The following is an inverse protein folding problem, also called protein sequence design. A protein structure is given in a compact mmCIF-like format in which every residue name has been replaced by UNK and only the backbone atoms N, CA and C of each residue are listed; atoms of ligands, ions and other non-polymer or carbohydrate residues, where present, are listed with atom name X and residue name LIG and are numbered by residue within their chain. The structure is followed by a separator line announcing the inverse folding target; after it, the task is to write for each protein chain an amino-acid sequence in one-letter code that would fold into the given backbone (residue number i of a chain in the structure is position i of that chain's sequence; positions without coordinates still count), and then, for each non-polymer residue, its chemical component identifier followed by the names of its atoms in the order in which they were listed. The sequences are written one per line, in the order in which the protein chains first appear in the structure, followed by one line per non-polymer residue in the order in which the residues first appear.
data_IF_646767362742
#
_entry.id   IF_646767362742
#
_cell.length_a   1.000
_cell.length_b   1.000
_cell.length_c   1.000
_cell.angle_alpha   90.00
_cell.angle_beta   90.00
_cell.angle_gamma   90.00
#
_symmetry.space_group_name_H-M   'P 1'
#
loop_
_entity.id
_entity.type
_entity.pdbx_description
1 polymer ?
#
# COMPACT_ATOMS: atom_id res chain seq x y z
N UNK A 1 -6.02 -16.66 10.99
CA UNK A 1 -5.06 -16.40 10.55
C UNK A 1 -5.36 -14.84 9.90
N UNK A 2 -3.93 -13.44 10.06
CA UNK A 2 -3.96 -12.60 9.81
C UNK A 2 -3.91 -13.06 7.99
N UNK A 3 -5.11 -12.53 6.88
CA UNK A 3 -4.89 -11.98 5.84
C UNK A 3 -3.64 -11.16 5.31
N UNK A 4 -2.36 -11.03 4.78
CA UNK A 4 -1.61 -10.31 4.39
C UNK A 4 -2.13 -10.14 2.91
N UNK A 5 -2.48 -8.58 3.01
CA UNK A 5 -3.32 -7.89 1.91
C UNK A 5 -2.05 -7.16 1.44
N UNK A 6 -1.31 -7.78 0.03
CA UNK A 6 -0.01 -7.12 -0.27
C UNK A 6 -0.38 -5.78 -1.41
N UNK A 7 -0.38 -4.66 -0.68
CA UNK A 7 -0.87 -3.92 -1.60
C UNK A 7 0.84 -2.84 -0.99
N UNK A 8 1.46 -1.90 -2.13
CA UNK A 8 2.38 -1.65 -1.62
C UNK A 8 2.44 -0.51 -0.51
N UNK A 9 1.27 0.58 -0.51
CA UNK A 9 0.81 1.49 0.44
C UNK A 9 0.16 1.08 1.81
N UNK A 10 -0.46 -0.81 1.72
CA UNK A 10 -0.91 -0.94 2.96
C UNK A 10 0.22 -2.01 3.89
N UNK A 11 1.27 -2.22 2.99
CA UNK A 11 2.30 -3.27 3.46
C UNK A 11 2.87 -3.43 4.74
N UNK A 12 2.43 -4.73 5.58
CA UNK A 12 3.14 -4.80 7.19
C UNK A 12 4.55 -4.69 7.68
N UNK A 13 5.48 -4.47 6.37
CA UNK A 13 6.73 -4.68 6.48
C UNK A 13 8.07 -4.15 6.42
N UNK A 14 8.06 -3.35 6.60
CA UNK A 14 8.97 -1.88 6.64
C UNK A 14 9.77 -1.06 7.17
N UNK A 15 9.03 -1.72 8.97
CA UNK A 15 9.41 -1.44 9.99
C UNK A 15 8.88 -0.02 10.25
N UNK A 16 10.01 0.39 10.67
CA UNK A 16 9.90 2.28 11.30
C UNK A 16 9.18 2.24 12.83
N UNK A 17 8.80 3.42 13.15
CA UNK A 17 7.97 3.67 14.69
C UNK A 17 6.33 4.03 14.66
N UNK A 18 5.63 3.28 15.26
CA UNK A 18 3.99 3.76 14.69
C UNK A 18 3.51 3.86 15.98
N UNK A 19 2.10 4.79 16.08
CA UNK A 19 1.13 4.76 16.84
C UNK A 19 -0.18 4.16 16.14
N UNK A 20 -0.87 3.34 16.97
CA UNK A 20 -2.03 3.17 16.50
C UNK A 20 -2.94 3.36 17.41
N UNK A 21 -4.20 3.96 17.28
CA UNK A 21 -5.81 3.96 18.08
C UNK A 21 -6.94 3.12 17.49
N UNK A 22 -7.03 1.87 18.37
CA UNK A 22 -8.14 1.09 18.12
C UNK A 22 -9.77 1.63 19.00
N UNK A 23 -10.70 1.72 18.39
CA UNK A 23 -11.90 2.14 19.41
C UNK A 23 -13.08 1.30 18.09
N UNK A 24 -14.13 1.04 19.50
CA UNK A 24 -15.51 0.40 19.32
C UNK A 24 -16.36 1.27 19.41
N UNK A 25 -17.53 1.67 18.78
CA UNK A 25 -19.13 2.07 19.23
C UNK A 25 -19.44 0.87 18.50
N UNK A 26 -20.61 0.51 19.71
CA UNK A 26 -21.65 -0.43 18.89
C UNK A 26 -21.50 -1.26 18.18
N UNK A 27 -21.55 -1.90 17.02
CA UNK A 27 -20.98 -2.76 16.06
C UNK A 27 -19.83 -2.31 15.06
N UNK A 28 -19.21 -1.05 15.48
CA UNK A 28 -18.52 -0.46 14.33
C UNK A 28 -17.23 -0.16 15.30
N UNK A 29 -15.78 -0.99 14.83
CA UNK A 29 -14.77 -0.63 15.15
C UNK A 29 -13.80 0.29 14.31
N UNK A 30 -13.61 1.43 14.70
CA UNK A 30 -12.60 2.51 14.05
C UNK A 30 -10.82 1.80 14.13
N UNK A 31 -10.24 2.51 13.68
CA UNK A 31 -8.57 2.09 13.34
C UNK A 31 -8.34 3.67 12.65
N UNK A 32 -7.29 3.76 13.87
CA UNK A 32 -6.54 5.31 13.08
C UNK A 32 -4.63 4.65 13.73
N UNK A 33 -4.09 4.88 12.44
CA UNK A 33 -3.17 4.56 12.68
C UNK A 33 -1.65 5.36 11.71
N UNK A 34 -0.63 6.02 12.66
CA UNK A 34 0.27 6.72 12.01
C UNK A 34 1.89 6.14 12.32
N UNK A 35 2.68 5.87 10.95
CA UNK A 35 3.97 4.93 11.01
C UNK A 35 4.84 6.06 10.09
N UNK A 36 6.26 6.39 10.81
CA UNK A 36 7.48 6.90 10.10
C UNK A 36 8.37 5.99 10.51
N UNK A 37 9.38 6.49 9.13
CA UNK A 37 10.94 4.94 9.46
C UNK A 37 11.49 6.21 10.48
N UNK A 38 12.38 5.09 11.14
CA UNK A 38 13.31 6.14 12.18
C UNK A 38 14.69 5.63 12.49
N UNK A 39 15.51 5.89 12.16
CA UNK A 39 16.94 6.13 12.53
C UNK A 39 17.50 4.90 13.25
N UNK A 40 18.15 3.91 13.01
CA UNK A 40 18.76 2.48 13.36
C UNK A 40 20.15 2.35 13.45
N UNK A 41 20.82 2.46 14.82
CA UNK A 41 22.21 2.49 14.68
C UNK A 41 23.04 3.78 15.03
N UNK A 42 24.63 3.73 14.97
CA UNK A 42 25.01 4.61 14.97
C UNK A 42 25.39 4.90 13.56
N UNK A 43 25.44 4.18 12.59
CA UNK A 43 25.66 4.41 11.15
C UNK A 43 24.76 5.11 9.94
N UNK A 44 23.28 5.50 10.61
CA UNK A 44 22.64 6.48 10.11
C UNK A 44 21.48 5.64 9.43
N UNK A 45 21.53 4.18 9.20
CA UNK A 45 20.20 3.82 8.72
C UNK A 45 19.31 4.03 9.11
N UNK A 46 18.56 3.79 8.21
CA UNK A 46 17.03 3.93 8.51
C UNK A 46 16.09 2.74 8.32
N UNK A 47 15.33 2.66 9.30
CA UNK A 47 14.32 1.42 9.68
C UNK A 47 13.36 1.93 9.06
N UNK A 48 12.17 1.57 8.22
CA UNK A 48 11.38 1.81 7.59
C UNK A 48 11.22 2.69 5.94
N UNK A 49 10.20 2.25 5.30
CA UNK A 49 10.84 3.48 3.61
C UNK A 49 10.16 4.66 3.43
N UNK A 50 8.82 4.49 4.06
CA UNK A 50 7.43 5.11 3.92
C UNK A 50 6.55 5.92 5.08
N UNK A 51 6.08 7.05 4.83
CA UNK A 51 5.67 7.58 6.27
C UNK A 51 3.79 6.92 5.86
N UNK A 52 2.82 7.25 6.67
CA UNK A 52 1.78 6.60 6.64
C UNK A 52 0.76 6.92 7.27
N UNK A 53 -0.19 7.67 7.16
CA UNK A 53 -1.62 7.47 7.56
C UNK A 53 -2.41 7.31 7.63
N UNK A 54 -2.85 6.33 8.26
CA UNK A 54 -4.61 5.46 7.96
C UNK A 54 -5.60 5.33 8.95
N UNK A 55 -6.94 5.47 8.34
CA UNK A 55 -7.75 5.56 8.71
C UNK A 55 -8.77 4.09 8.32
N UNK A 56 -9.62 3.22 8.75
CA UNK A 56 -10.65 2.41 9.00
C UNK A 56 -11.78 2.59 9.43
N UNK A 57 -12.74 1.90 9.35
CA UNK A 57 -14.33 1.71 10.27
C UNK A 57 -14.50 0.49 9.62
N UNK A 58 -14.73 -0.66 10.11
CA UNK A 58 -15.59 -1.86 10.02
C UNK A 58 -16.82 -2.05 10.98
N UNK A 59 -17.62 -2.52 10.38
CA UNK A 59 -18.92 -2.62 10.97
C UNK A 59 -19.48 -4.24 10.73
N UNK A 60 -20.11 -4.57 11.29
CA UNK A 60 -20.84 -5.93 11.19
C UNK A 60 -22.59 -5.55 11.02
N UNK A 61 -23.10 -6.24 9.28
CA UNK A 61 -24.34 -5.14 9.53
C UNK A 61 -25.41 -6.56 9.41
N UNK A 62 -24.76 -7.78 9.46
CA UNK A 62 -25.52 -8.43 9.89
C UNK A 62 -24.56 -9.70 11.25
N UNK A 63 -25.16 -10.47 11.33
CA UNK A 63 -24.26 -11.96 12.48
C UNK A 63 -23.60 -12.25 11.54
N UNK A 64 -23.41 -12.24 10.38
CA UNK A 64 -22.57 -12.77 9.23
C UNK A 64 -21.58 -12.06 8.51
N UNK A 65 -22.21 -10.55 7.90
CA UNK A 65 -21.42 -9.93 7.07
C UNK A 65 -20.88 -8.86 7.92
N UNK A 66 -19.86 -8.36 7.50
CA UNK A 66 -19.37 -7.11 8.12
C UNK A 66 -18.83 -6.51 6.60
N UNK A 67 -18.69 -5.36 6.85
CA UNK A 67 -18.55 -4.26 5.51
C UNK A 67 -17.56 -3.03 6.18
N UNK A 68 -16.76 -2.81 5.41
CA UNK A 68 -15.67 -1.36 6.16
C UNK A 68 -14.98 -1.13 4.92
N UNK A 69 -14.42 0.47 5.24
CA UNK A 69 -14.23 1.55 4.50
C UNK A 69 -12.22 1.53 5.20
N UNK A 70 -11.26 1.70 4.26
CA UNK A 70 -10.47 2.57 4.71
C UNK A 70 -9.51 3.47 3.84
N UNK A 71 -9.20 4.44 4.35
CA UNK A 71 -8.50 5.41 3.69
C UNK A 71 -6.98 5.74 4.04
N UNK A 72 -5.93 6.61 3.50
CA UNK A 72 -4.88 6.87 4.04
C UNK A 72 -3.98 7.75 3.16
N UNK A 73 -2.76 8.01 3.77
CA UNK A 73 -1.80 8.50 2.81
C UNK A 73 -0.60 7.98 3.11
N UNK A 74 0.14 7.41 1.93
CA UNK A 74 1.53 7.00 2.27
C UNK A 74 3.05 8.26 1.75
N UNK A 75 3.67 8.72 1.93
CA UNK A 75 4.55 9.20 1.49
C UNK A 75 5.92 8.45 1.46
N UNK A 76 6.70 8.23 0.60
CA UNK A 76 7.61 6.98 0.43
C UNK A 76 9.11 8.24 -0.42
N UNK A 77 10.10 7.86 0.88
CA UNK A 77 11.20 9.21 -0.46
C UNK A 77 12.10 7.40 -1.00
N UNK A 78 12.85 8.22 -2.02
CA UNK A 78 13.72 7.66 -3.02
C UNK A 78 13.04 6.42 -3.54
N UNK A 79 11.77 6.47 -3.67
CA UNK A 79 10.75 5.42 -4.05
C UNK A 79 9.30 5.62 -4.65
N UNK A 80 8.78 5.12 -5.32
CA UNK A 80 7.38 5.11 -6.11
C UNK A 80 6.84 3.94 -6.27
N UNK A 81 5.47 3.83 -5.69
CA UNK A 81 4.32 2.71 -5.30
C UNK A 81 5.24 1.40 -5.08
N UNK A 82 5.96 1.92 -4.35
CA UNK A 82 6.82 0.36 -3.55
C UNK A 82 8.02 -0.23 -4.45
N UNK A 83 8.26 1.00 -5.62
CA UNK A 83 9.28 0.59 -6.48
C UNK A 83 10.54 1.29 -6.12
N UNK A 84 11.47 0.80 -6.36
CA UNK A 84 12.83 1.40 -6.06
C UNK A 84 13.82 1.43 -7.27
N UNK A 85 14.67 2.14 -7.73
CA UNK A 85 15.35 2.08 -9.29
C UNK A 85 16.76 2.32 -8.82
N UNK A 86 17.92 1.85 -9.50
CA UNK A 86 19.20 2.28 -9.91
C UNK A 86 19.55 2.84 -11.16
N UNK A 87 20.52 3.05 -11.28
CA UNK A 87 21.31 4.22 -12.26
C UNK A 87 20.38 4.91 -13.24
N UNK A 88 20.32 4.76 -14.34
CA UNK A 88 19.25 5.61 -15.12
C UNK A 88 17.83 5.24 -14.48
N UNK A 89 17.60 4.23 -14.25
CA UNK A 89 15.80 4.78 -13.43
C UNK A 89 15.72 5.02 -11.54
N UNK A 90 17.06 5.23 -11.22
CA UNK A 90 17.05 5.62 -9.96
C UNK A 90 15.92 6.39 -9.36
N UNK A 91 15.51 6.20 -8.35
CA UNK A 91 14.64 7.43 -7.87
C UNK A 91 15.17 8.10 -6.45
N UNK A 92 16.27 8.26 -6.30
CA UNK A 92 17.15 9.27 -5.73
C UNK A 92 16.88 10.81 -5.46
N UNK A 93 16.30 11.14 -4.57
CA UNK A 93 15.94 11.83 -4.21
C UNK A 93 14.41 12.62 -4.16
N UNK A 94 13.27 11.44 -4.99
CA UNK A 94 12.42 11.29 -5.05
C UNK A 94 11.22 11.48 -4.25
N UNK A 95 10.49 12.70 -4.07
CA UNK A 95 9.75 12.93 -2.69
C UNK A 95 8.01 12.11 -4.02
N UNK A 96 7.51 11.27 -3.17
CA UNK A 96 6.00 10.28 -3.74
C UNK A 96 5.13 10.21 -3.15
N UNK A 97 4.09 10.67 -3.30
CA UNK A 97 2.71 10.94 -2.05
C UNK A 97 1.90 9.88 -2.94
N UNK A 98 1.01 9.13 -2.57
CA UNK A 98 -0.21 8.23 -2.66
C UNK A 98 -1.26 8.33 -1.25
N UNK A 99 -2.39 9.24 -1.90
CA UNK A 99 -3.75 8.53 -1.18
C UNK A 99 -4.73 7.21 -1.83
N UNK A 100 -5.21 6.81 -1.06
CA UNK A 100 -5.89 5.68 -1.64
C UNK A 100 -7.12 5.65 -0.23
N UNK A 101 -8.20 5.45 -1.56
CA UNK A 101 -9.45 4.35 -0.54
C UNK A 101 -9.69 3.09 -0.76
N UNK A 102 -10.39 2.44 0.06
CA UNK A 102 -10.89 1.08 -0.12
C UNK A 102 -11.75 0.12 0.78
N UNK A 103 -12.40 -0.37 -0.29
CA UNK A 103 -13.40 -1.30 0.79
C UNK A 103 -13.07 -2.60 1.26
N UNK A 104 -13.73 -3.31 2.46
CA UNK A 104 -13.38 -4.65 3.04
C UNK A 104 -14.58 -5.13 3.09
N UNK A 105 -14.54 -6.43 3.02
CA UNK A 105 -16.16 -7.36 3.48
C UNK A 105 -15.47 -8.68 3.84
N UNK A 106 -16.14 -9.18 4.81
CA UNK A 106 -16.77 -10.30 5.47
C UNK A 106 -17.68 -11.08 5.38
N UNK A 107 -17.70 -12.63 5.00
CA UNK A 107 -19.19 -13.02 4.98
C UNK A 107 -18.76 -14.21 5.32
N UNK A 108 -19.43 -15.15 6.51
CA UNK A 108 -19.63 -15.93 7.00
C UNK A 108 -20.65 -17.26 7.23
N UNK A 109 -20.48 -17.92 5.90
CA UNK A 109 -21.57 -19.02 6.04
C UNK A 109 -22.03 -19.18 6.57
N UNK A 110 -20.63 -20.41 7.36
CA UNK A 110 -21.19 -21.04 8.72
C UNK A 110 -19.98 -20.61 9.36
N UNK A 111 -20.10 -21.41 11.01
CA UNK A 111 -19.42 -20.85 11.29
C UNK A 111 -17.64 -21.25 11.42
N UNK A 112 -17.74 -22.49 10.35
CA UNK A 112 -16.43 -22.84 10.13
C UNK A 112 -15.93 -22.53 8.87
N UNK A 113 -16.66 -21.43 7.98
CA UNK A 113 -16.51 -20.92 6.65
C UNK A 113 -16.43 -19.41 6.81
N UNK A 114 -15.40 -19.15 5.76
CA UNK A 114 -15.15 -16.95 5.99
C UNK A 114 -14.88 -17.07 4.88
N UNK A 115 -15.58 -16.03 3.98
CA UNK A 115 -15.18 -15.48 2.92
C UNK A 115 -14.79 -14.23 3.27
N UNK A 116 -13.70 -13.73 2.52
CA UNK A 116 -13.12 -12.01 2.84
C UNK A 116 -12.79 -11.50 1.90
N UNK A 117 -12.95 -10.42 1.41
CA UNK A 117 -12.34 -9.10 0.57
C UNK A 117 -11.71 -8.28 1.00
N UNK A 118 -10.85 -7.33 0.10
CA UNK A 118 -10.69 -6.03 0.20
C UNK A 118 -10.67 -5.80 -1.39
N UNK A 119 -10.66 -4.35 -1.86
CA UNK A 119 -10.40 -3.68 -2.79
C UNK A 119 -10.08 -2.37 -2.31
N UNK A 120 -8.87 -1.93 -3.27
CA UNK A 120 -8.28 -0.21 -2.65
C UNK A 120 -8.39 0.43 -4.86
N UNK A 121 -8.45 1.34 -4.26
CA UNK A 121 -8.03 2.91 -5.31
C UNK A 121 -7.19 3.00 -4.53
N UNK A 122 -5.91 3.65 -5.50
CA UNK A 122 -4.88 4.58 -5.01
C UNK A 122 -4.82 5.70 -6.22
N UNK A 123 -4.47 7.23 -5.46
CA UNK A 123 -3.82 8.01 -6.62
C UNK A 123 -2.66 8.17 -5.98
N UNK A 124 -1.20 8.83 -7.15
CA UNK A 124 0.03 8.74 -6.42
C UNK A 124 0.59 9.60 -7.55
N UNK A 125 1.58 10.38 -7.13
CA UNK A 125 2.15 11.46 -7.91
C UNK A 125 3.27 11.39 -7.41
N UNK A 126 5.01 11.80 -8.09
CA UNK A 126 6.33 11.50 -7.57
C UNK A 126 6.45 13.22 -8.78
N UNK A 127 7.55 13.72 -6.81
CA UNK A 127 8.30 14.91 -7.70
C UNK A 127 9.65 14.78 -7.81
N UNK A 128 9.97 14.79 -9.09
CA UNK A 128 11.53 15.54 -9.10
C UNK A 128 12.58 14.60 -8.40
N UNK A 129 12.88 13.46 -8.46
CA UNK A 129 13.77 12.58 -8.76
C UNK A 129 15.21 13.62 -8.55
N UNK A 130 16.42 13.73 -8.30
CA UNK A 130 17.47 14.58 -8.27
C UNK A 130 18.48 13.83 -9.65
N UNK A 131 18.31 12.27 -9.25
CA UNK A 131 19.37 11.87 -10.58
C UNK A 131 18.45 10.84 -11.02
N UNK A 132 18.65 10.39 -12.47
CA UNK A 132 18.34 9.55 -13.59
C UNK A 132 17.70 10.17 -14.80
N UNK A 133 17.06 9.15 -15.54
CA UNK A 133 16.12 10.21 -16.60
C UNK A 133 14.71 10.16 -15.91
N UNK A 134 14.00 9.56 -15.15
CA UNK A 134 13.09 9.62 -14.54
C UNK A 134 12.93 11.11 -13.88
N UNK A 135 12.01 11.48 -13.78
CA UNK A 135 11.85 13.49 -13.76
C UNK A 135 10.55 13.53 -12.76
N UNK A 136 9.31 12.76 -12.55
CA UNK A 136 8.30 12.46 -11.96
C UNK A 136 7.66 11.79 -12.37
N UNK A 137 6.07 11.94 -11.49
CA UNK A 137 4.96 11.05 -11.98
C UNK A 137 3.91 12.00 -12.03
N UNK A 138 2.71 11.51 -12.06
CA UNK A 138 1.68 12.61 -11.88
C UNK A 138 0.29 11.61 -12.38
N UNK A 139 -0.46 11.82 -11.45
CA UNK A 139 -1.85 11.45 -11.14
C UNK A 139 -2.39 9.67 -11.96
N UNK A 140 -1.13 8.96 -11.00
CA UNK A 140 -1.17 7.73 -11.27
C UNK A 140 -2.05 7.33 -10.72
N UNK A 141 -3.08 6.73 -10.92
CA UNK A 141 -4.41 6.02 -10.65
C UNK A 141 -4.01 4.64 -10.98
N UNK A 142 -3.87 3.67 -9.55
CA UNK A 142 -4.07 2.66 -9.56
C UNK A 142 -5.08 1.59 -8.91
N UNK A 143 -5.06 0.23 -8.61
CA UNK A 143 -6.02 -0.47 -8.19
C UNK A 143 -5.96 -1.82 -7.71
N UNK A 144 -6.18 -2.41 -6.58
CA UNK A 144 -6.01 -3.39 -6.50
C UNK A 144 -6.91 -4.54 -5.42
N UNK A 145 -6.70 -5.44 -5.39
CA UNK A 145 -7.49 -6.45 -4.92
C UNK A 145 -7.45 -7.64 -4.05
N UNK A 146 -7.99 -7.95 -3.22
CA UNK A 146 -7.85 -9.07 -2.77
C UNK A 146 -8.98 -10.28 -2.26
N UNK A 147 -9.23 -11.44 -2.18
CA UNK A 147 -10.36 -12.53 -2.35
C UNK A 147 -9.30 -13.68 -1.32
N UNK A 148 -10.25 -13.78 -0.31
CA UNK A 148 -9.64 -14.83 0.89
C UNK A 148 -10.85 -15.94 0.95
N UNK A 149 -10.38 -17.16 1.04
CA UNK A 149 -11.95 -18.11 1.46
C UNK A 149 -11.14 -18.89 2.91
N UNK A 150 -11.40 -19.34 3.99
CA UNK A 150 -10.72 -20.04 4.95
C UNK A 150 -12.24 -20.79 5.44
N UNK A 151 -11.31 -22.39 5.32
CA UNK A 151 -11.71 -23.08 6.08
C UNK A 151 -11.20 -23.89 6.94
N UNK A 152 -11.82 -23.52 8.37
CA UNK A 152 -11.52 -24.33 9.76
C UNK A 152 -12.18 -25.92 9.79
N UNK A 153 -11.49 -26.44 10.20
CA UNK A 153 -11.44 -27.93 11.12
C UNK A 153 -12.27 -29.22 10.00
N UNK A 154 -11.52 -28.97 8.75
CA UNK A 154 -11.89 -30.10 7.51
C UNK A 154 -11.27 -31.42 8.16
N UNK A 155 -10.07 -31.50 9.06
CA UNK A 155 -9.47 -32.22 9.62
C UNK A 155 -9.69 -32.42 11.12
N UNK A 156 -10.13 -31.69 11.94
CA UNK A 156 -9.70 -31.04 13.28
C UNK A 156 -9.01 -29.84 13.75
N UNK A 157 -9.38 -29.20 14.09
CA UNK A 157 -8.13 -27.74 14.77
C UNK A 157 -7.32 -27.73 13.32
N UNK A 158 -7.46 -27.19 12.60
CA UNK A 158 -6.55 -27.39 11.03
C UNK A 158 -7.57 -25.91 10.48
N UNK A 159 -6.84 -25.06 9.68
CA UNK A 159 -7.75 -23.99 8.49
C UNK A 159 -6.61 -24.27 7.52
N UNK A 160 -7.64 -24.62 5.95
CA UNK A 160 -7.59 -24.37 4.92
C UNK A 160 -7.82 -23.01 3.95
N UNK A 161 -6.37 -22.42 4.15
CA UNK A 161 -7.00 -20.99 3.16
C UNK A 161 -6.15 -20.73 1.68
N UNK A 162 -7.40 -20.22 0.61
CA UNK A 162 -7.59 -19.98 -0.34
C UNK A 162 -7.35 -18.95 -0.85
N UNK A 163 -6.41 -18.29 -1.36
CA UNK A 163 -6.68 -16.34 -1.46
C UNK A 163 -6.24 -16.25 -2.84
N UNK A 164 -7.07 -15.14 -3.79
CA UNK A 164 -7.02 -14.81 -5.12
C UNK A 164 -6.46 -13.13 -5.01
N UNK A 165 -5.78 -12.85 -5.74
CA UNK A 165 -5.03 -11.31 -5.34
C UNK A 165 -4.58 -10.81 -6.52
N UNK A 166 -4.90 -9.51 -7.06
CA UNK A 166 -4.08 -8.67 -8.14
C UNK A 166 -3.30 -7.89 -6.78
N UNK A 167 -2.24 -7.53 -7.33
CA UNK A 167 -1.11 -6.63 -6.33
C UNK A 167 -1.97 -5.55 -7.17
N UNK A 168 -1.21 -4.29 -6.76
CA UNK A 168 -1.54 -2.85 -7.38
C UNK A 168 -0.95 -2.51 -8.62
N UNK A 169 -2.14 -2.48 -9.78
CA UNK A 169 -1.78 -2.36 -11.42
C UNK A 169 -2.43 -0.93 -11.54
N UNK A 170 -1.13 -0.27 -11.85
CA UNK A 170 -1.47 1.55 -12.46
C UNK A 170 -2.42 1.09 -13.59
N UNK A 171 -3.63 2.12 -13.96
CA UNK A 171 -4.58 1.93 -14.93
C UNK A 171 -4.35 2.98 -15.62
N UNK A 172 -4.12 4.45 -14.81
CA UNK A 172 -3.51 5.86 -15.98
C UNK A 172 -2.72 6.33 -15.17
N UNK A 173 -1.90 7.05 -16.00
CA UNK A 173 -1.43 8.27 -15.21
C UNK A 173 -0.22 8.71 -16.34
N UNK A 174 0.75 10.27 -15.82
CA UNK A 174 1.45 10.12 -16.72
C UNK A 174 3.13 9.97 -16.06
N UNK A 175 4.06 9.36 -16.64
CA UNK A 175 5.71 9.79 -16.30
C UNK A 175 6.25 10.71 -16.50
N UNK A 176 7.02 11.40 -16.27
CA UNK A 176 7.78 12.12 -17.30
C UNK A 176 9.85 11.31 -17.19
N UNK A 177 9.81 11.58 -18.27
CA UNK A 177 10.98 10.93 -18.70
C UNK A 177 12.10 12.12 -19.56
N UNK A 178 13.31 12.07 -18.91
CA UNK A 178 14.07 13.39 -19.44
C UNK A 178 14.82 12.39 -20.73
N UNK A 179 14.71 13.31 -21.91
CA UNK A 179 15.74 12.33 -22.73
C UNK A 179 16.66 13.50 -22.91
N UNK A 180 17.83 13.38 -23.21
CA UNK A 180 19.18 13.53 -23.61
C UNK A 180 18.95 14.77 -24.11
N UNK A 181 19.24 16.57 -24.09
CA UNK A 181 19.15 17.49 -25.45
C UNK A 181 19.85 16.31 -26.75
N UNK A 182 19.73 16.92 -27.91
CA UNK A 182 20.20 16.92 -29.13
C UNK A 182 21.32 17.46 -29.03
N UNK A 183 22.94 17.00 -28.99
CA UNK A 183 23.69 17.72 -28.67
C UNK A 183 23.82 18.43 -30.23
N UNK A 184 24.57 19.59 -30.02
CA UNK A 184 24.86 21.03 -30.55
C UNK A 184 25.63 20.28 -31.39
N UNK A 185 25.93 20.96 -33.14
CA UNK A 185 27.17 20.54 -33.73
C UNK A 185 28.67 20.52 -33.42
N UNK A 186 28.85 21.24 -31.98
CA UNK A 186 29.77 21.32 -30.50
C UNK A 186 30.15 20.28 -29.75
N UNK A 187 29.18 19.33 -30.00
CA UNK A 187 28.69 18.38 -28.58
C UNK A 187 28.38 18.25 -27.57
N UNK A 188 28.18 19.88 -27.17
CA UNK A 188 27.68 20.04 -26.23
C UNK A 188 25.73 19.89 -26.35
N UNK A 189 25.29 19.33 -24.57
CA UNK A 189 24.75 19.13 -24.28
C UNK A 189 23.66 20.20 -23.61
#
# INVERSE_FOLDING_TARGET
AYSDYDTPYLTSKEGGAGVSYIGRVGDTRYFLSYNKPVEEGVDGNMKGKQTSAVFAAESNITSNSSLGIIGGSVAEENAFLGLEGTEAFTLEGADSRTSFIGSKFGFKPSDDTKISGIMTLGNSDMSRPSYGILSGAQNVKSSSFGLTYEMMNVFSNDTITLSLSQPNRVDSGSMNVKLTNLSDSEGNL
#
